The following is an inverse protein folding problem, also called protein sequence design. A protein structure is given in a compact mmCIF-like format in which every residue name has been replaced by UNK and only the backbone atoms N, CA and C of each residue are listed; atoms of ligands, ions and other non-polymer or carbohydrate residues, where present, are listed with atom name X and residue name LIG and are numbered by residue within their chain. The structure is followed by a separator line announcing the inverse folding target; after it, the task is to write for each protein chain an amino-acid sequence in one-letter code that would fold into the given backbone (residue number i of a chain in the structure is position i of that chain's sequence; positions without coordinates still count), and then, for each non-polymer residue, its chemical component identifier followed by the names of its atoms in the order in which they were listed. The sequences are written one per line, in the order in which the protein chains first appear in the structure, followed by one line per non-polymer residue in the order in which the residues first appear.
data_IF_448421913949
#
_entry.id   IF_448421913949
#
_cell.length_a   1.000
_cell.length_b   1.000
_cell.length_c   1.000
_cell.angle_alpha   90.00
_cell.angle_beta   90.00
_cell.angle_gamma   90.00
#
_symmetry.space_group_name_H-M   'P 1'
#
loop_
_entity.id
_entity.type
_entity.pdbx_description
1 polymer ?
2 non-polymer ?
#
# COMPACT_ATOMS: atom_id res chain seq x y z
N UNK A 1 4.83 12.21 -4.51
CA UNK A 1 5.71 12.04 -5.67
C UNK A 1 5.73 10.55 -5.97
N UNK A 2 6.91 9.97 -6.22
CA UNK A 2 7.21 8.54 -6.38
C UNK A 2 7.88 8.28 -7.72
N UNK A 3 8.69 7.21 -7.77
CA UNK A 3 9.04 6.53 -9.00
C UNK A 3 8.81 5.03 -8.74
N UNK A 4 8.01 4.41 -9.61
CA UNK A 4 7.68 2.99 -9.58
C UNK A 4 8.94 2.14 -9.42
N UNK A 5 10.04 2.54 -10.07
CA UNK A 5 11.32 1.85 -9.98
C UNK A 5 11.66 1.55 -8.53
N UNK A 6 11.64 2.58 -7.68
CA UNK A 6 11.96 2.42 -6.28
C UNK A 6 10.79 1.72 -5.59
N UNK A 7 9.58 2.27 -5.73
CA UNK A 7 8.41 1.82 -4.99
C UNK A 7 8.24 0.30 -5.02
N UNK A 8 8.36 -0.30 -6.20
CA UNK A 8 8.15 -1.73 -6.33
C UNK A 8 9.29 -2.49 -5.67
N UNK A 9 10.52 -1.95 -5.73
CA UNK A 9 11.69 -2.61 -5.16
C UNK A 9 11.45 -2.86 -3.68
N UNK A 10 10.90 -1.85 -3.00
CA UNK A 10 10.48 -1.99 -1.61
C UNK A 10 9.39 -3.05 -1.52
N UNK A 11 8.30 -2.88 -2.30
CA UNK A 11 7.13 -3.74 -2.23
C UNK A 11 7.52 -5.21 -2.17
N UNK A 12 8.36 -5.60 -3.13
CA UNK A 12 8.85 -6.96 -3.33
C UNK A 12 9.32 -7.60 -2.01
N UNK A 13 10.06 -6.83 -1.20
CA UNK A 13 10.64 -7.33 0.03
C UNK A 13 9.74 -7.05 1.22
N UNK A 14 8.99 -5.94 1.18
CA UNK A 14 8.37 -5.37 2.36
C UNK A 14 6.89 -5.72 2.44
N UNK A 15 6.16 -5.50 1.33
CA UNK A 15 4.71 -5.53 1.31
C UNK A 15 4.22 -6.88 0.80
N UNK A 16 4.92 -7.43 -0.21
CA UNK A 16 4.49 -8.58 -0.99
C UNK A 16 4.24 -9.76 -0.06
N UNK A 17 5.05 -9.84 1.00
CA UNK A 17 4.96 -10.89 1.99
C UNK A 17 3.52 -11.10 2.48
N UNK A 18 2.74 -10.01 2.53
CA UNK A 18 1.30 -10.07 2.75
C UNK A 18 0.59 -9.87 1.40
N UNK A 19 0.84 -8.74 0.72
CA UNK A 19 -0.02 -8.29 -0.37
C UNK A 19 0.41 -8.70 -1.79
N UNK A 20 1.26 -9.72 -1.96
CA UNK A 20 1.72 -10.18 -3.27
C UNK A 20 0.61 -10.16 -4.33
N UNK A 21 0.84 -9.42 -5.42
CA UNK A 21 -0.10 -9.33 -6.54
C UNK A 21 -1.44 -8.71 -6.14
N UNK A 22 -1.44 -7.80 -5.16
CA UNK A 22 -2.67 -7.19 -4.68
C UNK A 22 -3.48 -8.23 -3.92
N UNK A 23 -2.84 -8.90 -2.97
CA UNK A 23 -3.44 -9.95 -2.16
C UNK A 23 -3.41 -9.56 -0.68
N UNK A 24 -3.32 -10.58 0.18
CA UNK A 24 -3.09 -10.44 1.61
C UNK A 24 -2.61 -11.80 2.11
N UNK A 25 -2.23 -11.88 3.38
CA UNK A 25 -1.94 -13.12 4.09
C UNK A 25 -2.90 -13.22 5.28
N UNK A 26 -2.90 -12.20 6.13
CA UNK A 26 -3.68 -12.18 7.36
C UNK A 26 -5.19 -12.13 7.06
N UNK A 27 -5.62 -11.19 6.21
CA UNK A 27 -7.03 -11.01 5.87
C UNK A 27 -7.20 -11.24 4.36
N UNK A 28 -7.52 -12.46 3.91
CA UNK A 28 -7.57 -12.81 2.49
C UNK A 28 -8.84 -12.26 1.82
N UNK A 29 -9.00 -10.94 1.84
CA UNK A 29 -10.13 -10.21 1.26
C UNK A 29 -9.74 -8.74 1.05
N UNK A 30 -9.11 -8.16 2.07
CA UNK A 30 -8.44 -6.87 2.03
C UNK A 30 -7.21 -6.94 1.11
N UNK A 31 -7.37 -6.58 -0.17
CA UNK A 31 -6.32 -6.67 -1.18
C UNK A 31 -5.46 -5.40 -1.17
N UNK A 32 -5.21 -4.79 -2.34
CA UNK A 32 -4.88 -3.39 -2.50
C UNK A 32 -5.49 -2.85 -3.79
N UNK A 33 -6.71 -3.27 -4.12
CA UNK A 33 -7.50 -2.65 -5.20
C UNK A 33 -8.63 -1.79 -4.61
N UNK A 34 -9.24 -0.94 -5.45
CA UNK A 34 -10.13 0.10 -4.94
C UNK A 34 -11.31 -0.44 -4.13
N UNK A 35 -11.88 -1.57 -4.55
CA UNK A 35 -12.98 -2.21 -3.82
C UNK A 35 -12.61 -2.52 -2.36
N UNK A 36 -11.32 -2.75 -2.08
CA UNK A 36 -10.83 -2.94 -0.73
C UNK A 36 -10.57 -1.56 -0.12
N UNK A 37 -9.62 -0.82 -0.70
CA UNK A 37 -9.14 0.44 -0.13
C UNK A 37 -10.34 1.36 0.20
N UNK A 38 -11.26 1.60 -0.74
CA UNK A 38 -12.42 2.46 -0.55
C UNK A 38 -13.11 2.27 0.81
N UNK A 39 -13.23 1.02 1.28
CA UNK A 39 -13.92 0.74 2.53
C UNK A 39 -12.94 0.42 3.67
N UNK A 40 -11.96 -0.44 3.41
CA UNK A 40 -11.10 -0.97 4.45
C UNK A 40 -9.96 -0.01 4.82
N UNK A 41 -9.57 0.92 3.95
CA UNK A 41 -8.65 1.99 4.31
C UNK A 41 -9.49 3.10 4.95
N UNK A 42 -9.42 3.25 6.27
CA UNK A 42 -10.06 4.35 6.99
C UNK A 42 -9.53 5.68 6.44
N UNK A 43 -10.39 6.45 5.77
CA UNK A 43 -10.02 7.63 5.00
C UNK A 43 -10.51 7.53 3.55
N UNK A 44 -10.68 6.31 3.04
CA UNK A 44 -11.16 6.05 1.70
C UNK A 44 -10.06 6.21 0.66
N UNK A 45 -10.39 5.92 -0.60
CA UNK A 45 -9.44 5.81 -1.71
C UNK A 45 -8.73 7.13 -2.01
N UNK A 46 -7.65 7.43 -1.29
CA UNK A 46 -6.85 8.63 -1.49
C UNK A 46 -5.38 8.31 -1.27
N UNK A 47 -4.52 9.02 -1.99
CA UNK A 47 -3.08 8.89 -1.81
C UNK A 47 -2.72 9.39 -0.42
N UNK A 48 -3.24 10.54 -0.03
CA UNK A 48 -2.96 11.17 1.25
C UNK A 48 -3.32 10.22 2.39
N UNK A 49 -4.44 9.51 2.24
CA UNK A 49 -4.86 8.51 3.21
C UNK A 49 -3.85 7.37 3.28
N UNK A 50 -3.45 6.80 2.14
CA UNK A 50 -2.49 5.72 2.04
C UNK A 50 -1.16 6.15 2.67
N UNK A 51 -0.66 7.34 2.33
CA UNK A 51 0.50 7.93 2.99
C UNK A 51 0.27 7.93 4.51
N UNK A 52 -0.81 8.57 4.95
CA UNK A 52 -1.13 8.76 6.36
C UNK A 52 -1.70 7.49 7.03
N UNK A 53 -1.61 6.31 6.40
CA UNK A 53 -2.09 5.06 6.95
C UNK A 53 -0.90 4.12 6.94
N UNK A 54 -0.19 3.97 5.82
CA UNK A 54 1.02 3.17 5.74
C UNK A 54 1.96 3.48 6.91
N UNK A 55 2.17 4.76 7.21
CA UNK A 55 3.00 5.14 8.35
C UNK A 55 2.35 4.77 9.69
N UNK A 56 1.02 4.87 9.82
CA UNK A 56 0.35 4.74 11.11
C UNK A 56 0.13 3.27 11.46
N UNK A 57 -0.20 2.45 10.46
CA UNK A 57 -0.33 1.01 10.65
C UNK A 57 -1.72 0.64 11.16
N UNK A 58 -2.66 0.49 10.23
CA UNK A 58 -4.07 0.23 10.55
C UNK A 58 -4.31 -1.26 10.80
N UNK A 59 -4.77 -1.62 12.00
CA UNK A 59 -5.21 -2.96 12.31
C UNK A 59 -4.03 -3.91 12.33
N UNK A 60 -4.22 -5.09 11.74
CA UNK A 60 -3.23 -6.16 11.72
C UNK A 60 -2.16 -5.89 10.66
N UNK A 61 -1.58 -4.69 10.67
CA UNK A 61 -0.64 -4.24 9.66
C UNK A 61 0.50 -3.50 10.37
N UNK A 62 1.76 -3.85 10.08
CA UNK A 62 2.91 -3.18 10.66
C UNK A 62 2.88 -1.69 10.27
N UNK A 63 3.23 -0.82 11.22
CA UNK A 63 3.40 0.61 10.98
C UNK A 63 4.75 0.83 10.29
N UNK A 64 4.79 1.70 9.27
CA UNK A 64 5.97 1.87 8.44
C UNK A 64 6.67 3.22 8.65
N UNK A 65 6.24 4.00 9.65
CA UNK A 65 6.74 5.34 9.97
C UNK A 65 8.24 5.43 10.16
N UNK A 66 8.84 4.31 10.52
CA UNK A 66 10.26 4.17 10.81
C UNK A 66 10.94 3.13 9.93
N UNK A 67 10.33 2.76 8.79
CA UNK A 67 10.91 1.76 7.89
C UNK A 67 11.05 2.26 6.45
N UNK A 68 10.40 3.37 6.09
CA UNK A 68 9.86 3.53 4.74
C UNK A 68 10.06 4.96 4.18
N UNK A 69 10.61 5.89 4.97
CA UNK A 69 11.06 7.25 4.65
C UNK A 69 10.09 8.13 3.84
N UNK A 70 10.34 9.44 3.79
CA UNK A 70 9.54 10.33 2.96
C UNK A 70 9.58 9.92 1.47
N UNK A 71 10.58 9.12 1.07
CA UNK A 71 10.68 8.63 -0.29
C UNK A 71 9.71 7.47 -0.46
N UNK A 72 10.04 6.32 0.13
CA UNK A 72 9.32 5.09 -0.17
C UNK A 72 7.88 5.13 0.36
N UNK A 73 7.58 5.88 1.44
CA UNK A 73 6.20 6.20 1.83
C UNK A 73 5.42 6.67 0.59
N UNK A 74 6.02 7.54 -0.21
CA UNK A 74 5.43 7.99 -1.46
C UNK A 74 5.50 6.87 -2.50
N UNK A 75 6.71 6.34 -2.71
CA UNK A 75 7.02 5.31 -3.69
C UNK A 75 5.99 4.18 -3.73
N UNK A 76 5.92 3.42 -2.64
CA UNK A 76 5.18 2.17 -2.63
C UNK A 76 3.67 2.44 -2.67
N UNK A 77 3.25 3.55 -2.05
CA UNK A 77 1.87 4.00 -2.06
C UNK A 77 1.48 4.27 -3.51
N UNK A 78 2.29 5.07 -4.20
CA UNK A 78 2.02 5.42 -5.58
C UNK A 78 1.91 4.15 -6.42
N UNK A 79 2.89 3.24 -6.28
CA UNK A 79 2.84 1.95 -6.96
C UNK A 79 1.48 1.27 -6.75
N UNK A 80 1.15 0.92 -5.51
CA UNK A 80 -0.05 0.14 -5.25
C UNK A 80 -1.30 0.89 -5.74
N UNK A 81 -1.32 2.22 -5.57
CA UNK A 81 -2.41 3.07 -6.02
C UNK A 81 -2.59 2.98 -7.54
N UNK A 82 -1.50 3.02 -8.31
CA UNK A 82 -1.58 2.83 -9.77
C UNK A 82 -2.22 1.49 -10.08
N UNK A 83 -1.64 0.40 -9.54
CA UNK A 83 -2.17 -0.94 -9.76
C UNK A 83 -3.67 -0.98 -9.50
N UNK A 84 -4.04 -0.53 -8.30
CA UNK A 84 -5.41 -0.45 -7.84
C UNK A 84 -6.27 0.23 -8.89
N UNK A 85 -6.01 1.51 -9.14
CA UNK A 85 -6.78 2.34 -10.05
C UNK A 85 -6.90 1.64 -11.40
N UNK A 86 -5.75 1.34 -12.01
CA UNK A 86 -5.61 0.80 -13.35
C UNK A 86 -6.32 -0.54 -13.55
N UNK A 87 -6.29 -1.41 -12.54
CA UNK A 87 -6.60 -2.84 -12.63
C UNK A 87 -5.36 -3.61 -13.11
N UNK A 88 -4.17 -3.00 -13.02
CA UNK A 88 -2.91 -3.60 -13.41
C UNK A 88 -2.38 -4.63 -12.40
N UNK A 89 -3.12 -4.94 -11.34
CA UNK A 89 -2.73 -6.00 -10.41
C UNK A 89 -2.77 -7.35 -11.13
X LIG B 1 -1.09 -3.78 4.27
X LIG B 1 -4.41 -3.05 4.84
X LIG B 1 -0.80 -1.22 2.01
X LIG B 1 2.38 -4.26 4.19
X LIG B 1 -1.38 -6.65 6.26
X LIG B 1 -2.38 -2.41 3.54
X LIG B 1 -3.69 -2.29 3.91
X LIG B 1 -4.25 -1.19 3.17
X LIG B 1 -3.25 -0.70 2.35
X LIG B 1 -2.05 -1.46 2.61
X LIG B 1 -3.38 0.44 1.38
X LIG B 1 -5.66 -0.65 3.28
X LIG B 1 -6.74 -1.41 2.52
X LIG B 1 -7.01 -2.79 3.08
X LIG B 1 -7.63 -2.88 4.17
X LIG B 1 -6.55 -3.75 2.43
X LIG B 1 0.51 -2.92 3.26
X LIG B 1 0.37 -1.91 2.36
X LIG B 1 1.68 -1.64 1.81
X LIG B 1 2.60 -2.41 2.50
X LIG B 1 1.83 -3.26 3.38
X LIG B 1 1.98 -0.60 0.74
X LIG B 1 4.12 -2.35 2.41
X LIG B 1 4.71 -0.99 2.83
X LIG B 1 0.27 -5.16 5.14
X LIG B 1 1.62 -5.15 4.93
X LIG B 1 2.17 -6.33 5.55
X LIG B 1 1.12 -7.04 6.09
X LIG B 1 -0.09 -6.27 5.85
X LIG B 1 3.61 -6.81 5.45
X LIG B 1 1.20 -8.44 6.67
X LIG B 1 2.17 -8.60 7.84
X LIG B 1 -2.63 -4.70 5.35
X LIG B 1 -2.51 -5.86 6.06
X LIG B 1 -3.81 -6.16 6.60
X LIG B 1 -4.63 -5.09 6.31
X LIG B 1 -3.90 -4.21 5.45
X LIG B 1 -4.20 -7.41 7.35
X LIG B 1 -6.03 -4.91 6.87
X LIG B 1 -6.02 -4.62 8.38
X LIG B 1 -7.43 -4.59 8.97
X LIG B 1 -8.23 -5.46 8.57
X LIG B 1 -7.68 -3.72 9.82
X LIG B 1 -5.42 -2.76 5.02
X LIG B 1 -0.71 -0.43 1.29
X LIG B 1 3.44 -4.42 4.15
X LIG B 1 -1.51 -7.55 6.83
X LIG B 1 -3.17 1.36 1.93
X LIG B 1 -2.69 0.34 0.56
X LIG B 1 -4.39 0.48 0.97
X LIG B 1 -5.96 -0.57 4.33
X LIG B 1 -5.68 0.34 2.85
X LIG B 1 -7.65 -0.80 2.53
X LIG B 1 -6.40 -1.53 1.50
X LIG B 1 1.84 0.40 1.15
X LIG B 1 2.99 -0.70 0.38
X LIG B 1 1.30 -0.74 -0.10
X LIG B 1 4.59 -3.07 3.07
X LIG B 1 4.45 -0.77 3.86
X LIG B 1 5.80 -1.02 2.77
X LIG B 1 4.34 -0.20 2.20
X LIG B 1 4.18 -6.48 6.32
X LIG B 1 3.65 -7.89 5.39
X LIG B 1 4.09 -6.44 4.55
X LIG B 1 0.23 -8.69 7.08
X LIG B 1 1.95 -7.87 8.61
X LIG B 1 2.05 -9.60 8.26
X LIG B 1 3.20 -8.49 7.51
X LIG B 1 -3.48 -7.62 8.13
X LIG B 1 -5.18 -7.29 7.82
X LIG B 1 -4.25 -8.24 6.65
X LIG B 1 -6.54 -4.08 6.38
X LIG B 1 -6.60 -5.82 6.67
X LIG B 1 -5.45 -5.38 8.91
X LIG B 1 -5.54 -3.66 8.54
#
# INVERSE_FOLDING_TARGET
EADLALGKAVFDGNCAACHAGGGNNVIPDHTLQKAAIEQFLDGGFNIEAIVYQIENGKGAMPAWDGRLDEDEIAGVAAYVYDQAAGNKW
HEC FE CHA CHB CHC CHD NA C1A C2A C3A C4A CMA CAA CBA CGA O1A O2A NB C1B C2B C3B C4B CMB CAB CBB NC C1C C2C C3C C4C CMC CAC CBC ND C1D C2D C3D C4D CMD CAD CBD CGD O1D O2D HHA HHB HHC HHD HMA1 HMA2 HMA3 HAA1 HAA2 HBA1 HBA2 HMB1 HMB2 HMB3 HAB HBB1 HBB2 HBB3 HMC1 HMC2 HMC3 HAC HBC1 HBC2 HBC3 HMD1 HMD2 HMD3 HAD1 HAD2 HBD1 HBD2
#
